data_IF_445535764572
#
_entry.id   IF_445535764572
#
_cell.length_a   1.000
_cell.length_b   1.000
_cell.length_c   1.000
_cell.angle_alpha   90.00
_cell.angle_beta   90.00
_cell.angle_gamma   90.00
#
_symmetry.space_group_name_H-M   'P 1'
#
loop_
_entity.id
_entity.type
_entity.pdbx_description
1 polymer ?
#
# COMPACT_ATOMS: atom_id res chain seq x y z
N UNK A 1 15.82 -16.52 7.44
CA UNK A 1 15.71 -15.76 6.59
C UNK A 1 17.09 -15.00 6.43
N UNK A 2 17.99 -15.58 5.48
CA UNK A 2 19.46 -14.70 5.90
C UNK A 2 19.71 -13.36 6.03
N UNK A 3 19.80 -12.71 6.57
CA UNK A 3 19.70 -11.07 7.12
C UNK A 3 20.97 -10.36 6.39
N UNK A 4 20.54 -10.01 4.67
CA UNK A 4 21.54 -9.08 4.30
C UNK A 4 22.07 -8.05 4.46
N UNK A 5 22.89 -7.19 5.07
CA UNK A 5 23.63 -6.37 5.24
C UNK A 5 23.34 -5.25 4.18
N UNK A 6 22.59 -3.99 4.81
CA UNK A 6 22.12 -2.90 4.27
C UNK A 6 23.44 -2.50 2.85
N UNK A 7 25.05 -2.72 3.25
CA UNK A 7 25.53 -2.22 2.12
C UNK A 7 25.54 -3.25 0.97
N UNK A 8 25.50 -4.64 1.36
CA UNK A 8 25.25 -5.40 0.02
C UNK A 8 23.76 -5.33 -0.71
N UNK A 9 22.72 -4.88 -0.19
CA UNK A 9 21.41 -4.55 -0.45
C UNK A 9 21.68 -3.46 -1.88
N UNK A 10 22.53 -2.46 -1.27
CA UNK A 10 22.70 -0.87 -1.90
C UNK A 10 23.73 -1.34 -3.36
N UNK A 11 24.51 -2.33 -2.95
CA UNK A 11 25.17 -2.62 -4.51
C UNK A 11 24.05 -3.42 -5.36
N UNK A 12 23.02 -4.47 -4.75
CA UNK A 12 22.29 -5.21 -5.72
C UNK A 12 21.47 -4.68 -6.31
N UNK A 13 21.26 -3.44 -5.65
CA UNK A 13 19.86 -2.63 -6.64
C UNK A 13 20.65 -1.70 -7.68
N UNK A 14 22.19 -1.24 -7.29
CA UNK A 14 22.78 -0.61 -8.76
C UNK A 14 22.95 -1.32 -9.84
N UNK A 15 23.33 -2.99 -9.37
CA UNK A 15 23.61 -3.77 -10.37
C UNK A 15 22.43 -4.25 -11.00
N UNK A 16 21.50 -4.19 -10.52
CA UNK A 16 19.90 -4.46 -10.36
C UNK A 16 19.28 -3.20 -11.78
N UNK A 17 19.81 -2.51 -11.47
CA UNK A 17 19.65 -1.05 -12.25
C UNK A 17 19.99 -0.76 -13.95
N UNK A 18 21.65 -1.73 -13.62
CA UNK A 18 22.19 -1.75 -14.54
C UNK A 18 22.06 -2.97 -15.90
N UNK A 19 22.03 -4.02 -15.10
CA UNK A 19 21.89 -5.35 -15.59
C UNK A 19 20.58 -5.94 -15.78
N UNK A 20 19.11 -5.13 -15.30
CA UNK A 20 18.18 -5.64 -14.81
C UNK A 20 17.70 -7.44 -15.00
N UNK A 21 17.62 -7.89 -16.11
CA UNK A 21 17.01 -8.97 -16.43
C UNK A 21 17.88 -10.12 -16.76
N UNK A 22 19.32 -9.00 -17.55
CA UNK A 22 20.36 -9.33 -18.92
C UNK A 22 21.43 -10.14 -17.68
N UNK A 23 21.46 -11.39 -17.87
CA UNK A 23 23.18 -11.78 -17.76
C UNK A 23 24.30 -10.95 -17.53
N UNK A 24 25.03 -11.26 -17.20
CA UNK A 24 26.44 -10.29 -16.83
C UNK A 24 27.64 -11.11 -16.48
N UNK A 25 28.67 -11.03 -16.88
CA UNK A 25 29.94 -11.40 -16.23
C UNK A 25 30.67 -11.40 -15.04
N UNK A 26 31.56 -11.77 -14.25
CA UNK A 26 32.32 -11.01 -13.42
C UNK A 26 33.07 -10.16 -13.40
N UNK A 27 33.39 -9.72 -14.81
CA UNK A 27 34.54 -8.31 -15.17
C UNK A 27 33.55 -7.18 -15.12
N UNK A 28 32.51 -7.96 -15.91
CA UNK A 28 31.04 -6.56 -15.99
C UNK A 28 30.95 -5.83 -14.83
N UNK A 29 30.35 -6.81 -13.68
CA UNK A 29 29.91 -6.32 -12.39
C UNK A 29 31.58 -6.04 -11.32
N UNK A 30 33.04 -6.01 -11.38
CA UNK A 30 33.56 -5.72 -11.35
C UNK A 30 33.60 -4.29 -11.12
N UNK A 31 34.16 -4.07 -13.15
CA UNK A 31 33.93 -2.21 -13.68
C UNK A 31 32.80 -1.91 -13.56
N UNK A 32 31.51 -2.00 -13.02
CA UNK A 32 30.65 -1.21 -12.75
C UNK A 32 30.51 -0.70 -10.99
N UNK A 33 31.18 -1.98 -10.29
CA UNK A 33 30.63 -1.69 -8.82
C UNK A 33 32.04 -0.73 -8.54
N UNK A 34 33.14 -1.15 -9.05
CA UNK A 34 34.15 -0.19 -8.89
C UNK A 34 33.65 1.56 -9.72
N UNK A 35 33.28 1.93 -10.60
CA UNK A 35 32.82 2.74 -10.77
C UNK A 35 32.23 3.88 -10.01
N UNK A 36 31.12 2.52 -9.47
CA UNK A 36 30.09 3.23 -8.58
C UNK A 36 30.47 3.41 -7.14
N UNK A 37 31.04 2.38 -6.61
CA UNK A 37 31.47 1.99 -4.95
C UNK A 37 32.64 2.09 -4.81
N UNK A 38 33.57 1.99 -6.04
CA UNK A 38 35.03 1.78 -5.74
C UNK A 38 35.54 0.64 -5.05
N UNK A 39 34.55 -0.51 -5.09
CA UNK A 39 35.05 -1.64 -5.25
C UNK A 39 35.75 -2.22 -5.54
N UNK A 40 36.69 -3.39 -4.87
CA UNK A 40 38.01 -4.12 -5.87
C UNK A 40 37.42 -5.24 -6.19
N UNK A 41 37.98 -6.22 -6.83
CA UNK A 41 37.55 -7.20 -6.84
C UNK A 41 37.83 -8.40 -6.10
N UNK A 42 38.10 -8.41 -4.42
CA UNK A 42 37.56 -9.29 -3.87
C UNK A 42 36.36 -8.80 -2.77
N UNK A 43 36.41 -7.18 -3.09
CA UNK A 43 35.02 -7.05 -2.73
C UNK A 43 34.05 -7.71 -3.34
N UNK A 44 34.00 -7.58 -4.57
CA UNK A 44 32.89 -7.58 -5.84
C UNK A 44 32.85 -9.41 -5.99
N UNK A 45 34.02 -10.27 -5.25
CA UNK A 45 33.57 -11.79 -5.15
C UNK A 45 32.35 -11.85 -4.06
N UNK A 46 33.24 -11.39 -2.73
CA UNK A 46 32.11 -11.35 -1.32
C UNK A 46 31.26 -10.92 -1.17
N UNK A 47 30.85 -9.71 -2.29
CA UNK A 47 29.33 -9.15 -2.49
C UNK A 47 28.22 -10.28 -3.41
N UNK A 48 29.03 -10.69 -4.40
CA UNK A 48 28.24 -11.92 -5.55
C UNK A 48 27.86 -12.95 -4.53
N UNK A 49 28.73 -13.45 -3.99
CA UNK A 49 29.01 -14.45 -2.94
C UNK A 49 27.84 -14.45 -1.84
N UNK A 50 27.67 -13.31 -0.87
CA UNK A 50 26.39 -13.01 -0.41
C UNK A 50 25.24 -12.78 -1.04
N UNK A 51 25.28 -12.11 -2.03
CA UNK A 51 23.95 -11.85 -2.72
C UNK A 51 23.59 -13.71 -3.38
N UNK A 52 24.10 -14.80 -3.76
CA UNK A 52 24.29 -16.08 -3.63
C UNK A 52 23.68 -16.53 -2.59
N UNK A 53 24.07 -16.35 -2.01
CA UNK A 53 23.48 -17.09 -0.33
C UNK A 53 22.36 -16.55 0.15
N UNK A 54 21.95 -15.18 -0.24
CA UNK A 54 20.51 -14.29 0.19
C UNK A 54 19.46 -14.49 -0.97
N UNK A 55 19.87 -15.20 -2.12
CA UNK A 55 19.00 -15.77 -3.02
C UNK A 55 18.57 -14.67 -4.16
N UNK A 56 19.73 -13.38 -4.38
CA UNK A 56 19.59 -12.28 -5.22
C UNK A 56 20.12 -12.32 -6.09
N UNK A 57 20.82 -13.79 -6.66
CA UNK A 57 21.71 -14.04 -7.67
C UNK A 57 22.27 -15.86 -8.15
N UNK A 58 21.52 -15.62 -9.50
CA UNK A 58 21.82 -17.06 -9.88
C UNK A 58 22.76 -17.33 -10.50
N UNK A 59 23.31 -18.15 -10.56
CA UNK A 59 25.07 -18.28 -10.68
C UNK A 59 24.99 -19.48 -11.72
N UNK A 60 24.98 -19.56 -12.92
CA UNK A 60 25.21 -20.81 -13.94
C UNK A 60 26.93 -20.85 -14.63
N UNK A 61 27.31 -21.84 -15.30
CA UNK A 61 28.73 -21.72 -16.39
C UNK A 61 28.14 -21.00 -17.25
N UNK A 62 28.67 -20.85 -18.20
CA UNK A 62 28.98 -20.17 -19.44
C UNK A 62 28.76 -21.42 -20.55
N UNK A 63 27.98 -21.23 -21.67
CA UNK A 63 27.66 -22.53 -22.28
C UNK A 63 28.71 -22.88 -23.44
N UNK A 64 29.52 -21.34 -23.33
CA UNK A 64 30.89 -21.29 -24.20
C UNK A 64 32.09 -21.44 -23.50
N UNK A 65 32.03 -20.87 -23.04
CA UNK A 65 33.26 -21.08 -21.99
C UNK A 65 33.09 -21.67 -20.13
N UNK A 66 33.23 -22.91 -20.46
CA UNK A 66 32.91 -24.13 -18.67
C UNK A 66 33.43 -23.00 -17.61
N UNK A 67 34.55 -22.28 -18.07
CA UNK A 67 35.67 -21.75 -16.79
C UNK A 67 34.98 -20.56 -16.29
N UNK A 68 34.01 -19.67 -17.17
CA UNK A 68 33.66 -18.78 -16.85
C UNK A 68 32.04 -18.75 -16.26
N UNK A 69 32.24 -17.66 -15.63
CA UNK A 69 30.54 -17.97 -14.19
C UNK A 69 29.62 -16.82 -14.98
N UNK A 70 28.36 -17.40 -15.51
CA UNK A 70 27.58 -16.02 -15.58
C UNK A 70 26.47 -15.88 -14.88
N UNK A 71 26.43 -14.24 -14.39
CA UNK A 71 25.99 -13.77 -13.45
C UNK A 71 24.06 -13.22 -13.88
N UNK A 72 23.12 -13.76 -13.22
CA UNK A 72 21.41 -13.05 -13.57
C UNK A 72 21.44 -13.21 -12.33
N UNK A 73 20.89 -11.50 -11.97
CA UNK A 73 20.19 -10.67 -10.94
C UNK A 73 19.08 -11.35 -10.49
N UNK A 74 18.67 -12.19 -10.11
CA UNK A 74 17.08 -12.40 -9.78
C UNK A 74 16.39 -11.38 -8.84
N UNK A 75 15.74 -10.51 -9.61
CA UNK A 75 14.73 -9.08 -9.22
C UNK A 75 14.85 -10.41 -7.47
N UNK A 76 14.77 -8.97 -6.60
CA UNK A 76 14.12 -9.67 -5.14
C UNK A 76 12.58 -10.36 -5.24
N UNK A 77 12.69 -10.66 -6.34
CA UNK A 77 10.79 -10.83 -6.20
C UNK A 77 10.56 -11.58 -7.62
N UNK A 78 11.24 -12.00 -8.03
CA UNK A 78 11.37 -13.37 -8.79
C UNK A 78 11.51 -14.56 -8.14
N UNK A 79 10.81 -15.39 -8.00
CA UNK A 79 10.03 -16.47 -7.18
C UNK A 79 9.82 -16.49 -5.37
N UNK A 80 8.89 -16.01 -5.55
CA UNK A 80 8.07 -16.99 -5.46
C UNK A 80 6.93 -16.41 -6.03
N UNK A 81 5.95 -17.49 -6.97
CA UNK A 81 5.24 -17.57 -7.24
C UNK A 81 4.07 -16.88 -6.48
N UNK A 82 3.74 -15.82 -6.32
CA UNK A 82 2.43 -15.46 -5.18
C UNK A 82 1.99 -16.74 -4.62
N UNK A 83 2.74 -17.13 -3.35
CA UNK A 83 1.44 -18.12 -2.77
C UNK A 83 0.17 -17.29 -2.90
N UNK A 84 -0.76 -18.11 -2.89
CA UNK A 84 -2.43 -17.41 -2.69
C UNK A 84 -2.37 -17.45 -1.61
N UNK A 85 -1.49 -16.89 -0.72
CA UNK A 85 -1.61 -16.54 0.76
C UNK A 85 -2.16 -14.92 0.65
N UNK A 86 -3.93 -15.17 -0.18
CA UNK A 86 -4.67 -14.19 0.58
C UNK A 86 -4.70 -14.11 2.29
N UNK A 87 -4.64 -12.52 2.63
CA UNK A 87 -4.75 -12.39 3.50
C UNK A 87 -6.52 -12.69 3.82
N UNK A 88 -6.88 -13.21 4.41
CA UNK A 88 -8.31 -13.52 4.66
C UNK A 88 -8.68 -13.17 6.26
N UNK A 89 -7.84 -12.56 7.61
CA UNK A 89 -7.66 -12.76 8.66
C UNK A 89 -7.02 -11.65 9.31
N UNK A 90 -7.75 -10.51 9.90
CA UNK A 90 -7.06 -9.53 11.01
C UNK A 90 -5.47 -9.70 11.26
N UNK A 91 -5.47 -10.63 11.81
CA UNK A 91 -4.13 -11.12 12.84
C UNK A 91 -2.95 -11.40 11.39
N UNK A 92 -3.25 -11.69 10.79
CA UNK A 92 -2.46 -12.17 9.72
C UNK A 92 -2.21 -10.70 9.18
N UNK A 93 -2.83 -9.68 9.08
CA UNK A 93 -2.84 -8.11 8.48
C UNK A 93 -1.82 -7.85 9.83
N UNK A 94 -2.42 -7.75 11.42
CA UNK A 94 -1.36 -7.37 11.81
C UNK A 94 -0.21 -7.81 12.22
N UNK A 95 -0.18 -9.21 11.97
CA UNK A 95 1.51 -9.51 11.76
C UNK A 95 2.35 -8.71 10.13
N UNK A 96 1.45 -8.81 9.45
CA UNK A 96 2.08 -7.95 8.10
C UNK A 96 2.93 -6.69 8.89
N UNK A 97 1.96 -6.00 9.01
CA UNK A 97 2.23 -4.43 9.99
C UNK A 97 3.02 -4.68 11.14
N UNK A 98 3.38 -5.75 11.79
CA UNK A 98 4.58 -5.63 12.77
C UNK A 98 5.97 -5.55 12.10
N UNK A 99 5.60 -6.91 11.05
CA UNK A 99 6.76 -6.83 10.46
C UNK A 99 7.84 -5.19 9.74
N UNK A 100 6.31 -4.52 9.30
CA UNK A 100 6.69 -3.43 8.68
C UNK A 100 7.29 -1.91 9.62
N UNK A 101 6.46 -2.35 10.53
CA UNK A 101 7.07 -1.32 12.04
C UNK A 101 8.40 -1.69 12.47
N UNK A 102 8.92 -3.24 12.42
CA UNK A 102 10.25 -3.86 12.70
C UNK A 102 11.31 -3.29 11.14
N UNK A 103 10.72 -3.13 10.54
CA UNK A 103 11.61 -2.20 8.93
C UNK A 103 12.02 -1.47 9.56
N UNK A 104 10.86 0.03 9.54
CA UNK A 104 10.80 0.66 9.87
C UNK A 104 11.88 1.27 11.11
N UNK A 105 11.90 0.84 12.21
CA UNK A 105 12.43 1.14 13.39
C UNK A 105 12.65 2.21 13.68
N UNK A 106 11.83 3.06 13.73
CA UNK A 106 11.90 4.63 14.05
C UNK A 106 12.63 5.34 13.21
N UNK A 107 12.98 5.01 12.54
CA UNK A 107 14.20 5.72 10.81
C UNK A 107 13.18 6.44 10.14
N UNK A 108 12.13 5.77 9.96
CA UNK A 108 10.86 6.85 8.73
C UNK A 108 9.52 6.39 9.70
N UNK A 109 9.29 7.82 9.16
CA UNK A 109 7.77 8.17 9.59
C UNK A 109 6.95 7.01 9.62
N UNK A 110 5.79 6.16 10.36
CA UNK A 110 4.55 5.25 9.81
C UNK A 110 3.86 5.57 9.18
N UNK A 111 3.25 6.71 9.23
CA UNK A 111 2.28 7.48 8.21
C UNK A 111 2.66 6.81 6.74
N UNK A 112 3.98 6.22 5.55
CA UNK A 112 4.42 5.65 5.00
C UNK A 112 3.94 4.57 5.19
N UNK A 113 3.95 3.45 6.18
CA UNK A 113 3.21 2.21 6.47
C UNK A 113 1.84 2.15 5.74
N UNK A 114 1.20 3.28 6.57
CA UNK A 114 -0.31 3.79 6.24
C UNK A 114 -0.81 3.75 4.49
N UNK A 115 0.46 4.79 4.12
CA UNK A 115 0.00 5.03 2.80
C UNK A 115 0.05 3.71 1.67
N UNK A 116 1.45 2.66 1.94
CA UNK A 116 1.58 1.70 1.56
C UNK A 116 0.66 0.94 1.40
N UNK A 117 -0.08 0.59 2.62
CA UNK A 117 -1.45 -0.12 2.64
C UNK A 117 -2.89 0.20 2.24
N UNK A 118 -2.83 1.41 2.67
CA UNK A 118 -3.87 1.77 1.39
C UNK A 118 -3.73 2.05 -0.17
N UNK A 119 -2.81 2.27 -0.77
CA UNK A 119 -2.47 2.23 -2.14
C UNK A 119 -2.32 0.86 -2.59
N UNK A 120 -1.53 -0.68 -1.94
CA UNK A 120 -1.83 -1.87 -1.58
C UNK A 120 -3.69 -1.78 -2.06
N UNK A 121 -4.16 -1.94 -0.99
CA UNK A 121 -6.00 -2.23 -0.93
C UNK A 121 -6.53 -1.56 -2.03
N UNK A 122 -6.65 -0.35 -2.29
CA UNK A 122 -6.87 0.53 -3.82
C UNK A 122 -6.65 -0.37 -4.74
N UNK A 123 -5.32 -0.09 -5.07
CA UNK A 123 -4.87 -1.26 -6.11
C UNK A 123 -5.33 -2.48 -6.14
N UNK A 124 -5.43 -3.49 -5.31
CA UNK A 124 -5.51 -4.61 -5.59
C UNK A 124 -7.33 -5.07 -5.69
N UNK A 125 -7.85 -4.32 -5.21
CA UNK A 125 -9.40 -3.72 -4.95
C UNK A 125 -9.78 -3.53 -6.71
N UNK A 126 -8.98 -2.61 -7.38
CA UNK A 126 -9.11 -2.25 -8.56
C UNK A 126 -8.49 -3.46 -9.45
N UNK A 127 -7.83 -4.08 -9.46
CA UNK A 127 -7.33 -5.25 -9.99
C UNK A 127 -8.80 -6.47 -10.17
N UNK A 128 -9.38 -6.54 -8.68
CA UNK A 128 -10.90 -7.45 -8.55
C UNK A 128 -11.60 -6.74 -9.65
N UNK A 129 -12.17 -5.24 -9.34
CA UNK A 129 -13.53 -4.58 -10.04
C UNK A 129 -13.35 -5.06 -11.42
N UNK A 130 -11.96 -4.67 -11.89
CA UNK A 130 -11.42 -4.86 -13.06
C UNK A 130 -12.04 -6.63 -13.84
N UNK A 131 -11.37 -7.38 -13.24
CA UNK A 131 -11.59 -8.63 -13.24
C UNK A 131 -12.95 -9.10 -13.43
N UNK A 132 -13.60 -8.82 -12.42
CA UNK A 132 -15.19 -8.87 -12.34
C UNK A 132 -16.26 -8.29 -13.37
N UNK A 133 -15.64 -7.22 -13.94
CA UNK A 133 -15.93 -6.29 -14.85
C UNK A 133 -15.67 -7.17 -16.21
N UNK A 134 -14.90 -7.45 -16.47
CA UNK A 134 -14.41 -7.83 -18.06
C UNK A 134 -14.53 -9.59 -18.02
N UNK A 135 -15.18 -10.28 -16.68
CA UNK A 135 -15.71 -11.36 -17.01
C UNK A 135 -17.43 -11.20 -17.41
N UNK A 136 -18.31 -10.46 -16.64
CA UNK A 136 -19.55 -9.83 -16.57
C UNK A 136 -19.77 -9.47 -18.02
N UNK A 137 -18.71 -8.67 -18.99
CA UNK A 137 -19.31 -8.42 -20.20
C UNK A 137 -18.71 -9.22 -20.85
N UNK A 138 -17.69 -10.11 -20.81
CA UNK A 138 -17.71 -11.73 -21.75
C UNK A 138 -18.68 -12.53 -21.76
N UNK A 139 -19.43 -12.79 -20.50
CA UNK A 139 -20.90 -13.44 -20.22
C UNK A 139 -21.64 -12.66 -21.35
N UNK A 140 -21.71 -11.59 -21.55
CA UNK A 140 -22.10 -10.76 -21.96
C UNK A 140 -22.69 -10.97 -23.57
N UNK A 141 -21.22 -11.71 -24.43
CA UNK A 141 -20.89 -11.87 -25.68
C UNK A 141 -19.97 -10.64 -26.23
N UNK A 142 -19.28 -9.93 -25.58
CA UNK A 142 -18.27 -8.97 -25.75
C UNK A 142 -17.21 -9.77 -26.20
N UNK A 143 -16.66 -9.03 -27.50
CA UNK A 143 -14.88 -9.31 -27.65
C UNK A 143 -14.28 -8.89 -26.65
N UNK A 144 -12.96 -9.68 -26.42
CA UNK A 144 -11.94 -9.78 -25.49
C UNK A 144 -11.05 -8.24 -25.09
N UNK A 145 -10.91 -8.16 -26.41
CA UNK A 145 -10.35 -6.51 -26.76
C UNK A 145 -11.28 -5.25 -26.23
N UNK A 146 -12.51 -5.37 -26.44
CA UNK A 146 -13.77 -4.37 -25.88
C UNK A 146 -13.87 -4.58 -24.65
N UNK A 147 -14.48 -5.66 -24.62
CA UNK A 147 -14.45 -6.23 -22.79
C UNK A 147 -13.38 -5.81 -21.68
N UNK A 148 -11.88 -5.53 -21.94
CA UNK A 148 -11.05 -4.81 -21.53
C UNK A 148 -11.24 -3.93 -21.51
N UNK A 149 -11.24 -2.47 -22.46
CA UNK A 149 -11.37 -1.29 -23.11
C UNK A 149 -12.51 -1.08 -21.98
N UNK A 150 -13.78 -1.50 -22.01
CA UNK A 150 -14.41 -1.18 -21.57
C UNK A 150 -14.73 -1.40 -19.54
N UNK A 151 -14.16 -2.84 -19.57
CA UNK A 151 -14.00 -3.00 -17.88
C UNK A 151 -13.11 -2.05 -17.21
N UNK A 152 -12.12 -1.58 -17.86
CA UNK A 152 -11.26 -0.22 -17.53
C UNK A 152 -11.86 1.31 -17.14
N UNK A 153 -12.94 1.35 -17.54
CA UNK A 153 -13.75 2.86 -17.46
C UNK A 153 -14.47 2.58 -15.98
N UNK A 154 -14.59 3.87 -15.68
CA UNK A 154 -14.57 5.05 -14.46
C UNK A 154 -16.12 4.38 -13.75
N UNK A 155 -16.80 3.87 -14.73
CA UNK A 155 -18.20 3.39 -14.19
C UNK A 155 -17.91 2.08 -13.01
N UNK A 156 -17.08 0.92 -14.28
CA UNK A 156 -16.90 -0.08 -13.01
C UNK A 156 -15.76 -0.36 -11.45
N UNK A 157 -15.33 1.14 -12.16
CA UNK A 157 -14.19 1.31 -10.31
C UNK A 157 -14.65 2.11 -9.33
N UNK A 158 -14.57 1.86 -8.14
CA UNK A 158 -14.64 3.06 -7.36
C UNK A 158 -13.57 4.08 -7.08
N UNK A 159 -12.67 3.82 -7.71
CA UNK A 159 -11.43 4.80 -7.89
C UNK A 159 -10.81 4.52 -8.93
N UNK A 160 -10.32 5.79 -9.14
CA UNK A 160 -10.05 6.07 -10.65
C UNK A 160 -8.46 6.05 -10.58
N UNK A 161 -7.74 4.81 -10.96
CA UNK A 161 -6.44 3.84 -10.99
C UNK A 161 -5.93 4.04 -12.45
N UNK A 162 -5.13 4.26 -13.07
CA UNK A 162 -4.34 4.39 -13.92
C UNK A 162 -3.47 3.19 -13.54
N UNK A 163 -3.98 1.94 -14.75
CA UNK A 163 -3.31 0.73 -15.00
C UNK A 163 -1.35 0.68 -14.86
N UNK A 164 -0.90 1.90 -15.19
CA UNK A 164 0.31 1.70 -15.17
C UNK A 164 1.29 1.90 -13.84
N UNK A 165 0.18 2.37 -13.03
CA UNK A 165 0.51 2.57 -11.35
C UNK A 165 0.18 1.68 -10.44
N UNK A 166 -0.64 0.84 -10.76
CA UNK A 166 -1.08 -0.67 -9.99
C UNK A 166 0.13 -1.05 -9.27
N UNK A 167 0.16 -1.88 -8.41
CA UNK A 167 0.88 -1.87 -7.36
C UNK A 167 1.98 -2.85 -8.08
N UNK A 168 1.62 -4.14 -8.64
CA UNK A 168 2.11 -5.29 -9.62
C UNK A 168 3.48 -4.27 -10.79
N UNK A 169 2.61 -3.37 -11.25
CA UNK A 169 3.54 -2.39 -12.03
C UNK A 169 4.85 -1.20 -11.73
N UNK A 170 4.41 -0.81 -10.38
CA UNK A 170 5.19 -0.50 -9.57
C UNK A 170 6.61 -1.27 -9.60
N UNK A 171 6.09 -2.24 -8.91
CA UNK A 171 7.28 -3.13 -8.47
C UNK A 171 8.06 -3.42 -9.70
N UNK A 172 7.61 -3.33 -11.57
CA UNK A 172 8.70 -4.22 -12.21
C UNK A 172 9.90 -3.37 -12.66
N UNK A 173 9.94 -2.23 -11.67
CA UNK A 173 11.65 -1.53 -11.59
C UNK A 173 11.81 -0.78 -10.16
N UNK A 174 12.58 -1.53 -9.22
CA UNK A 174 12.73 -1.42 -8.15
C UNK A 174 13.23 -0.13 -7.60
N UNK A 175 14.41 -0.07 -8.66
CA UNK A 175 15.28 1.18 -8.34
C UNK A 175 14.77 2.50 -8.86
N UNK A 176 13.45 2.27 -9.65
CA UNK A 176 12.40 3.15 -9.74
C UNK A 176 11.02 3.87 -9.44
N UNK A 177 11.34 2.94 -7.95
CA UNK A 177 9.88 2.75 -7.32
C UNK A 177 9.60 4.18 -6.63
N UNK A 178 10.19 4.75 -5.90
CA UNK A 178 10.19 6.33 -5.45
C UNK A 178 9.90 7.11 -6.28
N UNK A 179 10.55 7.17 -7.46
CA UNK A 179 9.79 8.17 -8.52
C UNK A 179 8.74 7.42 -9.37
N UNK A 180 8.39 6.50 -9.19
CA UNK A 180 7.13 6.35 -9.99
C UNK A 180 5.77 5.90 -9.05
N UNK A 181 6.29 5.94 -7.61
CA UNK A 181 5.46 6.74 -6.68
C UNK A 181 4.70 8.12 -6.50
N UNK A 182 5.86 9.07 -6.62
CA UNK A 182 5.74 10.30 -6.83
C UNK A 182 5.00 11.04 -7.86
N UNK A 183 4.98 10.40 -9.32
CA UNK A 183 4.49 10.33 -10.19
C UNK A 183 2.67 9.92 -10.34
N UNK A 184 2.74 8.71 -9.45
CA UNK A 184 1.21 8.04 -9.15
C UNK A 184 0.79 9.10 -8.72
N UNK A 185 1.15 9.52 -7.51
CA UNK A 185 0.65 10.28 -6.13
C UNK A 185 0.28 11.29 -6.84
N UNK A 186 0.71 12.33 -7.69
CA UNK A 186 0.33 13.21 -8.31
C UNK A 186 -0.88 13.21 -9.33
N UNK A 187 -0.79 12.16 -10.10
CA UNK A 187 -1.79 11.58 -11.44
C UNK A 187 -3.01 10.79 -10.44
N UNK A 188 -2.89 10.46 -9.03
CA UNK A 188 -4.13 9.75 -8.21
C UNK A 188 -4.88 11.52 -7.99
N UNK A 189 -3.90 12.18 -7.53
CA UNK A 189 -4.68 13.46 -6.74
C UNK A 189 -5.24 14.21 -7.53
N UNK A 190 -4.94 13.94 -9.00
CA UNK A 190 -5.57 14.78 -10.26
C UNK A 190 -6.74 14.15 -10.30
N UNK A 191 -7.05 13.03 -10.36
CA UNK A 191 -8.02 12.28 -10.88
C UNK A 191 -9.10 11.67 -9.96
N UNK A 192 -8.99 12.21 -8.76
CA UNK A 192 -9.40 12.14 -7.21
C UNK A 192 -9.42 12.83 -6.86
N UNK A 193 -9.91 13.76 -6.72
CA UNK A 193 -10.16 14.88 -6.25
C UNK A 193 -10.15 15.13 -4.56
N UNK A 194 -11.21 14.31 -4.13
CA UNK A 194 -11.55 14.16 -2.72
C UNK A 194 -10.38 13.76 -2.05
N UNK A 195 -9.29 13.64 -2.55
CA UNK A 195 -8.10 12.61 -2.03
C UNK A 195 -6.95 13.36 -2.12
N UNK A 196 -7.01 14.74 -2.99
CA UNK A 196 -5.62 15.66 -3.45
C UNK A 196 -5.27 15.91 -1.99
N UNK A 197 -5.74 16.14 -1.16
CA UNK A 197 -5.38 16.55 0.33
C UNK A 197 -4.35 15.83 0.94
N UNK A 198 -4.49 14.38 0.73
CA UNK A 198 -4.35 12.91 1.40
C UNK A 198 -2.85 12.89 0.44
N UNK A 199 -2.83 12.78 -0.58
CA UNK A 199 -1.22 12.36 -1.43
C UNK A 199 -0.19 13.73 -1.44
N UNK A 200 -0.78 14.97 -1.62
CA UNK A 200 0.04 16.01 -1.01
C UNK A 200 0.74 15.92 -0.22
N UNK A 201 0.66 15.01 1.03
CA UNK A 201 1.41 15.05 1.79
C UNK A 201 2.44 14.55 1.97
N UNK A 202 2.66 13.27 1.10
CA UNK A 202 3.61 12.35 0.81
C UNK A 202 4.25 12.96 -0.66
N UNK A 203 6.07 13.28 -0.10
CA UNK A 203 7.17 13.30 -1.67
C UNK A 203 8.03 12.28 -1.16
N UNK A 204 8.23 10.91 -2.04
CA UNK A 204 8.42 9.87 -1.96
C UNK A 204 10.36 10.10 -2.49
N UNK A 205 9.96 11.24 -3.51
CA UNK A 205 11.21 11.84 -3.93
C UNK A 205 12.35 12.31 -2.87
N UNK A 206 11.64 13.26 -2.17
CA UNK A 206 12.23 13.51 -1.04
C UNK A 206 12.58 12.63 0.29
N UNK A 207 11.78 12.14 0.73
CA UNK A 207 11.75 10.70 1.27
C UNK A 207 13.37 10.09 1.03
N UNK A 208 13.17 9.53 -0.34
CA UNK A 208 14.60 8.47 -0.68
C UNK A 208 15.92 9.63 -0.98
N UNK A 209 15.87 10.91 -1.07
CA UNK A 209 17.15 11.34 -0.91
C UNK A 209 18.31 10.58 -0.23
N UNK A 210 17.89 10.26 1.02
CA UNK A 210 18.65 9.13 2.34
C UNK A 210 18.41 7.64 1.21
N UNK A 211 19.59 7.43 0.95
CA UNK A 211 19.56 6.07 0.03
C UNK A 211 19.47 4.74 1.52
N UNK A 212 19.45 4.67 2.95
CA UNK A 212 18.77 4.19 3.80
C UNK A 212 17.25 3.89 3.25
N UNK A 213 16.36 4.77 3.10
CA UNK A 213 15.04 5.14 3.34
C UNK A 213 14.85 4.57 1.61
N UNK A 214 15.63 4.64 0.56
CA UNK A 214 15.26 3.85 -0.62
C UNK A 214 14.99 2.58 -0.50
N UNK A 215 16.11 2.07 -0.03
CA UNK A 215 16.28 0.15 1.16
C UNK A 215 15.02 0.04 1.85
N UNK A 216 14.37 0.90 2.46
CA UNK A 216 13.68 1.17 3.40
C UNK A 216 12.37 0.47 2.59
N UNK A 217 11.93 1.37 1.95
CA UNK A 217 10.79 1.42 0.48
C UNK A 217 10.71 0.18 -0.01
N UNK A 218 11.80 -0.30 -0.74
CA UNK A 218 11.93 -1.27 -1.26
C UNK A 218 11.42 -2.33 -0.12
N UNK A 219 11.70 -2.59 0.71
CA UNK A 219 11.78 -3.61 1.60
C UNK A 219 10.09 -3.66 1.83
N UNK A 220 9.65 -2.39 2.58
CA UNK A 220 8.01 -2.22 2.50
C UNK A 220 7.38 -2.95 1.71
N UNK A 221 6.85 -2.17 0.23
CA UNK A 221 6.67 -2.46 -0.92
C UNK A 221 7.01 -4.28 -1.39
N UNK A 222 7.72 -4.95 -0.74
CA UNK A 222 8.08 -6.15 -0.93
C UNK A 222 7.23 -7.34 -0.17
N UNK A 223 7.58 -6.71 1.14
CA UNK A 223 7.12 -7.33 2.31
C UNK A 223 5.04 -7.33 1.83
N UNK A 224 4.39 -6.08 1.71
CA UNK A 224 3.44 -6.22 1.45
C UNK A 224 3.17 -7.13 -0.13
N UNK A 225 4.03 -7.26 -1.12
CA UNK A 225 3.93 -7.48 -2.14
C UNK A 225 3.74 -9.25 -1.56
N UNK A 226 3.98 -10.25 -0.69
CA UNK A 226 3.82 -11.22 -0.24
C UNK A 226 2.19 -11.27 -0.34
N UNK A 227 0.96 -10.15 -0.43
CA UNK A 227 -0.31 -10.99 0.06
C UNK A 227 -1.18 -10.35 -1.09
N UNK A 228 -2.20 -11.23 -1.39
CA UNK A 228 -3.32 -10.36 -2.09
C UNK A 228 -4.14 -9.81 -0.94
N UNK A 229 -4.57 -8.64 -1.56
CA UNK A 229 -5.86 -7.69 -0.69
C UNK A 229 -7.01 -7.79 -1.61
N UNK A 230 -6.96 -8.61 -2.23
CA UNK A 230 -7.98 -8.67 -3.24
C UNK A 230 -9.81 -9.17 -2.45
N UNK A 231 -9.40 -9.79 -1.75
CA UNK A 231 -10.54 -10.32 -1.07
C UNK A 231 -10.52 -9.87 0.63
N UNK A 232 -9.76 -8.67 0.98
CA UNK A 232 -9.73 -8.53 2.40
C UNK A 232 -11.05 -7.32 2.41
N UNK A 233 -11.54 -7.76 3.58
CA UNK A 233 -13.08 -6.78 4.24
C UNK A 233 -12.12 -5.41 4.85
N UNK A 234 -13.11 -4.53 4.08
CA UNK A 234 -13.13 -2.70 4.26
C UNK A 234 -12.78 -3.05 6.32
N UNK A 235 -13.44 -3.39 6.82
CA UNK A 235 -13.26 -3.69 8.50
C UNK A 235 -12.32 -4.24 8.81
N UNK A 236 -11.23 -5.55 8.38
CA UNK A 236 -9.99 -5.72 8.67
C UNK A 236 -9.10 -4.60 8.22
N UNK A 237 -9.00 -4.32 6.78
CA UNK A 237 -8.03 -2.83 6.87
C UNK A 237 -8.23 -1.92 7.50
N UNK A 238 -9.12 -1.49 8.30
CA UNK A 238 -9.62 -0.39 9.15
C UNK A 238 -8.89 -0.74 10.52
N UNK A 239 -9.61 -1.84 11.38
CA UNK A 239 -9.11 -2.22 12.02
C UNK A 239 -7.35 -2.40 12.44
N UNK A 240 -6.66 -3.28 11.32
CA UNK A 240 -5.29 -2.86 10.89
C UNK A 240 -4.53 -1.31 10.35
N UNK A 241 -5.47 -0.33 10.40
CA UNK A 241 -5.05 1.00 10.37
C UNK A 241 -5.38 1.42 11.59
N UNK A 242 -6.12 1.31 12.35
CA UNK A 242 -5.96 1.36 14.02
C UNK A 242 -5.22 0.95 14.25
N UNK A 243 -5.11 -0.33 14.14
CA UNK A 243 -3.58 -0.94 15.19
C UNK A 243 -2.56 -0.07 15.17
N UNK A 244 -2.11 0.25 14.07
CA UNK A 244 -0.69 1.16 13.43
C UNK A 244 -0.95 2.40 14.29
N UNK A 245 -1.84 3.27 14.35
CA UNK A 245 -2.57 4.68 15.08
C UNK A 245 -1.92 3.68 16.67
N UNK A 246 -2.25 3.48 16.98
CA UNK A 246 -2.33 2.83 18.64
C UNK A 246 -0.90 2.20 18.81
N UNK A 247 0.25 1.70 17.69
CA UNK A 247 1.27 1.18 18.12
C UNK A 247 2.10 2.38 18.26
N UNK A 248 2.22 3.36 17.15
CA UNK A 248 2.89 4.52 16.72
C UNK A 248 2.23 5.38 18.25
N UNK A 249 1.15 5.60 18.47
CA UNK A 249 0.60 6.44 19.36
C UNK A 249 1.67 6.74 20.40
N UNK A 250 1.99 8.13 21.08
CA UNK A 250 2.58 8.26 22.33
C UNK A 250 2.11 7.71 23.88
N UNK A 251 2.35 7.09 24.43
CA UNK A 251 1.96 6.38 25.56
C UNK A 251 0.61 7.47 26.45
N UNK A 252 0.90 8.89 26.65
CA UNK A 252 0.09 9.58 27.19
C UNK A 252 -1.41 9.87 25.68
N UNK A 253 -0.99 9.58 24.76
CA UNK A 253 -2.37 10.13 23.42
C UNK A 253 -2.76 8.48 23.98
N UNK A 254 -2.40 7.58 24.43
CA UNK A 254 -3.57 6.26 24.44
C UNK A 254 -4.41 6.47 25.48
N UNK A 255 -4.51 7.60 26.75
CA UNK A 255 -5.38 7.90 27.64
C UNK A 255 -6.45 8.59 27.10
N UNK A 256 -6.95 8.37 25.61
CA UNK A 256 -8.56 9.08 25.43
C UNK A 256 -8.65 10.33 24.44
N UNK A 257 -7.14 11.02 24.22
CA UNK A 257 -7.63 11.98 23.15
C UNK A 257 -7.45 11.63 21.69
N UNK A 258 -7.13 10.96 21.69
CA UNK A 258 -6.66 10.38 20.03
C UNK A 258 -7.58 8.82 19.38
N UNK A 259 -8.09 8.11 20.35
CA UNK A 259 -8.95 7.08 20.57
C UNK A 259 -9.89 6.40 21.56
N UNK A 260 -11.07 6.68 20.85
CA UNK A 260 -12.32 5.77 21.34
C UNK A 260 -12.26 4.28 21.40
N UNK A 261 -12.44 3.49 22.60
CA UNK A 261 -12.70 1.87 22.15
C UNK A 261 -14.01 1.75 21.27
N UNK A 262 -14.01 0.18 20.91
CA UNK A 262 -14.83 0.37 19.71
C UNK A 262 -15.77 -0.01 20.67
N UNK A 263 -15.78 -0.69 21.65
CA UNK A 263 -16.70 -1.39 22.70
C UNK A 263 -17.24 -0.35 23.05
N UNK A 264 -16.79 1.12 23.27
CA UNK A 264 -17.72 2.21 24.24
C UNK A 264 -18.30 2.80 22.85
N UNK A 265 -17.42 3.37 21.85
CA UNK A 265 -18.42 3.56 20.84
C UNK A 265 -19.72 3.23 20.66
N UNK A 266 -19.52 1.47 20.42
CA UNK A 266 -20.68 1.00 20.30
C UNK A 266 -21.89 1.07 21.15
N UNK A 267 -22.01 1.10 22.35
CA UNK A 267 -22.24 1.20 23.37
C UNK A 267 -23.08 2.80 23.17
N UNK A 268 -22.44 3.64 22.88
CA UNK A 268 -22.62 5.21 22.83
C UNK A 268 -24.15 5.03 21.47
N UNK A 269 -23.12 4.48 20.37
CA UNK A 269 -24.26 4.43 19.00
C UNK A 269 -25.93 3.38 19.56
N UNK A 270 -25.79 2.59 19.70
CA UNK A 270 -27.01 1.52 20.78
C UNK A 270 -27.79 2.07 21.53
N UNK A 271 -27.07 3.46 22.71
CA UNK A 271 -27.92 4.79 23.00
C UNK A 271 -28.79 5.09 22.74
N UNK A 272 -27.52 6.16 21.27
CA UNK A 272 -28.37 6.91 20.36
C UNK A 272 -29.24 6.26 19.46
N UNK A 273 -29.47 5.66 19.22
CA UNK A 273 -30.01 4.53 18.20
C UNK A 273 -30.23 5.52 16.74
N UNK A 274 -29.14 5.63 15.88
CA UNK A 274 -29.95 6.54 14.67
C UNK A 274 -30.76 6.07 13.46
N UNK A 275 -31.46 6.89 13.32
CA UNK A 275 -31.92 6.27 12.24
C UNK A 275 -31.93 6.67 10.69
N UNK A 276 -32.63 5.95 9.93
CA UNK A 276 -32.54 6.46 8.76
C UNK A 276 -32.86 7.86 8.15
N UNK A 277 -31.88 8.60 7.19
CA UNK A 277 -32.14 10.03 7.08
C UNK A 277 -32.10 11.33 7.49
N UNK A 278 -31.51 10.26 9.18
CA UNK A 278 -30.76 11.50 10.04
C UNK A 278 -29.59 12.07 10.01
N UNK A 279 -29.75 13.23 10.47
CA UNK A 279 -28.23 13.67 10.05
C UNK A 279 -27.55 13.36 11.56
N UNK A 280 -26.33 13.15 11.44
CA UNK A 280 -24.70 12.74 12.49
C UNK A 280 -23.79 13.95 12.78
N UNK A 281 -23.54 14.14 13.72
CA UNK A 281 -22.56 14.88 13.76
C UNK A 281 -21.34 15.20 15.24
N UNK A 282 -20.37 15.04 14.74
CA UNK A 282 -19.41 14.40 15.58
C UNK A 282 -18.20 15.79 15.81
N UNK A 283 -18.56 16.33 16.72
CA UNK A 283 -17.63 17.86 17.15
C UNK A 283 -16.37 17.82 17.37
N UNK A 284 -15.57 16.06 17.41
CA UNK A 284 -14.33 16.03 18.14
C UNK A 284 -13.79 14.75 17.28
N UNK A 285 -13.88 14.47 16.17
CA UNK A 285 -14.71 13.58 15.41
C UNK A 285 -12.70 12.02 15.33
N UNK A 286 -11.97 12.92 15.40
CA UNK A 286 -10.48 12.43 15.29
C UNK A 286 -10.54 11.20 14.28
N UNK A 287 -10.73 9.86 14.59
CA UNK A 287 -10.17 9.17 13.52
C UNK A 287 -12.03 8.93 12.70
N UNK A 288 -12.97 9.33 13.08
CA UNK A 288 -14.19 9.01 12.83
C UNK A 288 -14.63 7.88 12.84
N UNK A 289 -14.03 6.94 14.33
CA UNK A 289 -14.66 5.65 14.85
C UNK A 289 -16.27 5.89 15.17
N UNK A 290 -16.42 6.77 15.71
CA UNK A 290 -18.16 7.11 15.96
C UNK A 290 -19.13 6.81 15.13
N UNK A 291 -18.85 7.89 13.62
CA UNK A 291 -19.55 7.45 12.19
C UNK A 291 -19.75 6.51 11.58
N UNK A 292 -18.46 5.95 11.75
CA UNK A 292 -18.35 4.68 11.05
C UNK A 292 -19.29 3.84 11.63
N UNK A 293 -18.62 3.19 12.82
CA UNK A 293 -20.32 2.49 13.71
C UNK A 293 -21.36 3.12 13.89
N UNK A 294 -21.92 4.17 13.56
CA UNK A 294 -23.09 5.12 13.44
C UNK A 294 -23.55 4.25 11.76
N UNK A 295 -22.98 4.27 11.37
CA UNK A 295 -22.82 3.58 9.87
C UNK A 295 -23.71 2.41 9.81
N UNK A 296 -22.59 1.30 10.38
CA UNK A 296 -23.11 0.00 10.50
C UNK A 296 -24.12 -0.33 11.44
N UNK A 297 -24.30 0.17 12.18
CA UNK A 297 -24.98 0.06 13.46
C UNK A 297 -26.75 0.29 12.68
N UNK A 298 -26.68 1.25 11.29
CA UNK A 298 -28.28 1.74 10.88
C UNK A 298 -28.19 0.25 9.62
N UNK A 299 -27.09 0.33 8.89
CA UNK A 299 -26.83 -1.04 7.96
C UNK A 299 -27.07 -2.44 8.44
N UNK A 300 -26.72 -2.59 10.01
CA UNK A 300 -27.13 -3.98 10.55
C UNK A 300 -29.01 -4.21 11.06
N UNK A 301 -29.24 -2.71 11.77
CA UNK A 301 -30.85 -2.71 12.02
C UNK A 301 -31.78 -2.81 10.76
N UNK A 302 -31.33 -1.79 9.61
CA UNK A 302 -32.62 -1.07 9.31
C UNK A 302 -32.19 -1.96 7.33
N UNK A 303 -30.75 -2.40 6.81
CA UNK A 303 -30.59 -2.61 5.75
C UNK A 303 -29.32 -1.37 4.99
N UNK A 304 -28.07 -1.90 4.21
CA UNK A 304 -26.79 -0.58 3.46
C UNK A 304 -28.20 0.40 2.76
N UNK A 305 -28.88 0.40 2.34
CA UNK A 305 -29.84 1.35 1.11
C UNK A 305 -30.22 2.22 2.56
N UNK A 306 -31.03 1.65 3.36
CA UNK A 306 -31.15 2.40 4.48
C UNK A 306 -29.94 3.49 5.15
N UNK A 307 -28.42 2.74 5.57
CA UNK A 307 -27.49 3.28 6.10
C UNK A 307 -27.42 4.54 4.98
N UNK A 308 -27.11 4.08 3.72
CA UNK A 308 -26.93 5.65 2.54
C UNK A 308 -27.96 6.43 2.75
N UNK A 309 -28.75 6.50 3.20
CA UNK A 309 -29.65 7.66 3.57
C UNK A 309 -29.05 8.81 4.49
N UNK A 310 -28.25 8.27 5.52
CA UNK A 310 -27.44 8.61 6.85
C UNK A 310 -26.33 9.87 6.34
N UNK A 311 -26.84 11.57 7.05
CA UNK A 311 -26.02 11.90 6.90
C UNK A 311 -24.60 12.22 7.80
N UNK A 312 -23.63 12.01 7.38
CA UNK A 312 -22.43 12.21 8.77
C UNK A 312 -21.54 13.61 8.76
N UNK A 313 -21.30 13.60 9.58
CA UNK A 313 -20.88 14.95 9.73
C UNK A 313 -20.30 15.16 10.94
N UNK A 314 -18.73 15.59 10.77
CA UNK A 314 -17.70 15.72 11.81
C UNK A 314 -16.72 16.72 11.58
N UNK A 315 -16.24 17.27 13.01
CA UNK A 315 -15.69 18.57 13.05
C UNK A 315 -13.97 17.94 13.89
N UNK A 316 -13.15 18.31 13.26
CA UNK A 316 -11.45 17.86 13.95
C UNK A 316 -10.47 19.48 13.99
N UNK A 317 -10.17 19.58 15.33
CA UNK A 317 -9.31 20.82 15.46
C UNK A 317 -7.51 20.62 15.70
N UNK A 318 -7.46 19.34 15.79
CA UNK A 318 -6.03 18.54 15.33
C UNK A 318 -5.79 18.44 13.60
N UNK A 319 -5.17 19.67 13.47
CA UNK A 319 -4.56 19.30 11.49
C UNK A 319 -3.93 17.71 11.39
N UNK A 320 -3.11 17.14 12.71
CA UNK A 320 -2.16 15.98 12.33
C UNK A 320 -3.68 14.56 12.51
N UNK A 321 -4.56 15.00 13.19
CA UNK A 321 -5.70 13.82 13.38
C UNK A 321 -6.86 14.35 12.22
N UNK A 322 -6.51 13.77 11.07
CA UNK A 322 -7.55 14.56 10.01
C UNK A 322 -8.60 13.72 9.52
N UNK A 323 -9.55 13.90 10.26
CA UNK A 323 -11.00 13.85 9.73
C UNK A 323 -11.37 14.37 8.34
N UNK A 324 -12.08 14.37 7.17
CA UNK A 324 -12.78 15.93 6.59
C UNK A 324 -13.79 16.16 7.10
N UNK A 325 -13.39 17.58 7.28
CA UNK A 325 -13.52 18.61 7.20
C UNK A 325 -13.97 19.52 6.10
N UNK A 326 -14.63 19.08 5.20
CA UNK A 326 -15.15 19.55 4.16
C UNK A 326 -16.79 19.45 4.16
N UNK A 327 -17.86 20.37 4.25
CA UNK A 327 -19.25 20.46 3.68
C UNK A 327 -19.32 19.69 2.62
N UNK A 328 -19.89 18.73 2.17
CA UNK A 328 -19.83 18.08 0.43
C UNK A 328 -21.29 17.48 1.68
N UNK A 329 -22.70 18.16 0.37
CA UNK A 329 -23.84 17.47 0.61
C UNK A 329 -23.76 16.22 0.01
N UNK A 330 -23.56 15.34 0.45
CA UNK A 330 -23.63 13.62 -0.31
C UNK A 330 -24.92 13.05 -0.66
N UNK A 331 -25.04 13.67 -1.52
CA UNK A 331 -26.21 13.60 -2.76
C UNK A 331 -26.09 12.51 -4.01
N UNK A 332 -26.49 11.22 -3.36
CA UNK A 332 -26.05 9.94 -4.48
C UNK A 332 -24.85 9.52 -5.23
N UNK A 333 -24.56 8.33 -4.95
CA UNK A 333 -24.79 7.42 -5.77
C UNK A 333 -24.07 6.11 -5.41
N UNK A 334 -24.32 5.17 -4.57
CA UNK A 334 -23.23 3.69 -5.06
C UNK A 334 -21.68 3.70 -4.77
N UNK A 335 -20.96 3.64 -4.18
CA UNK A 335 -19.27 3.11 -4.22
C UNK A 335 -18.23 2.82 -2.91
N UNK A 336 -19.31 3.83 -2.00
CA UNK A 336 -18.37 3.74 -0.99
C UNK A 336 -18.39 3.74 0.63
N UNK A 337 -18.53 2.19 0.68
CA UNK A 337 -17.68 1.16 1.94
C UNK A 337 -16.69 1.46 2.27
N UNK A 338 -15.62 0.86 1.27
CA UNK A 338 -14.25 0.64 1.89
C UNK A 338 -13.24 1.89 1.87
N UNK A 339 -14.33 2.88 0.66
CA UNK A 339 -13.14 4.16 0.40
C UNK A 339 -13.76 4.79 1.48
N UNK A 340 -14.99 4.83 2.44
CA UNK A 340 -15.39 5.91 3.15
C UNK A 340 -15.02 5.37 4.89
N UNK A 341 -14.60 4.19 5.45
CA UNK A 341 -14.03 3.73 6.10
C UNK A 341 -12.41 4.49 5.95
N UNK A 342 -11.63 4.24 4.96
CA UNK A 342 -10.60 5.03 4.56
C UNK A 342 -10.70 6.42 4.66
N UNK A 343 -11.66 7.06 3.77
CA UNK A 343 -11.87 8.55 4.02
C UNK A 343 -11.85 8.84 5.36
N UNK A 344 -12.47 7.95 6.23
CA UNK A 344 -12.49 9.14 7.67
C UNK A 344 -11.14 8.02 8.70
N UNK A 345 -10.57 7.64 8.47
CA UNK A 345 -9.52 7.29 9.27
C UNK A 345 -8.33 7.22 8.58
N UNK A 346 -7.83 7.14 7.40
CA UNK A 346 -6.56 7.11 6.87
C UNK A 346 -5.68 8.37 6.53
N UNK A 347 -5.57 10.07 6.83
CA UNK A 347 -4.18 10.64 6.42
C UNK A 347 -4.25 12.01 7.09
N UNK A 348 -2.93 12.07 7.78
CA UNK A 348 -2.61 12.83 8.68
C UNK A 348 -2.36 14.19 7.80
N UNK A 349 -2.69 15.24 8.14
CA UNK A 349 -2.13 16.84 7.78
C UNK A 349 -1.13 17.41 8.52
N UNK A 350 0.02 18.24 8.11
CA UNK A 350 0.55 18.66 8.68
C UNK A 350 0.30 19.99 8.93
#
# INVERSE_FOLDING_TARGET
MYEVQNWIKRRYLKLLGEFKEKEFSFEEAVDFLKRIFNDNEEQVKNILSEMKKAGFLDVKRNPEDRREKVYKLRGLFEQEKVKNNSISTRDQLINLLKQAADLIRTRVDYTFILFLLFYKAISDKWEKEFEEAKSSLLTKGWEELEAVREAESEPYHTFNFPREYLWNNMRREPQKVSEKFSIAIKKLAELNQSYQDIFSQFDFHQFTSNPENAVILNQLVELFSKFSFKEISGDILGDAYEWILKYFAPTKAKEGEVYTPREVIRLMIEILDPEPKKSLYDPAIGSAGMLIVAYKYVEEKYGKEKADTLILNGQEANPKNPCLSKNEHASTRHKELLLSSWRYSAFPKV
#
